data_IF_001401717740
#
_entry.id   IF_001401717740
#
_cell.length_a   1.000
_cell.length_b   1.000
_cell.length_c   1.000
_cell.angle_alpha   90.00
_cell.angle_beta   90.00
_cell.angle_gamma   90.00
#
_symmetry.space_group_name_H-M   'P 1'
#
loop_
_entity.id
_entity.type
_entity.pdbx_description
1 polymer ?
#
# COMPACT_ATOMS: atom_id res chain seq x y z
N UNK A 1 9.63 -9.89 -13.41
CA UNK A 1 9.01 -9.77 -11.71
C UNK A 1 7.72 -10.25 -12.03
N UNK A 2 7.59 -10.90 -11.02
CA UNK A 2 5.93 -11.64 -10.69
C UNK A 2 5.17 -10.21 -9.96
N UNK A 3 3.91 -10.42 -10.50
CA UNK A 3 2.97 -9.81 -9.29
C UNK A 3 3.05 -9.22 -8.04
N UNK A 4 3.38 -11.06 -7.43
CA UNK A 4 3.71 -10.53 -6.18
C UNK A 4 5.14 -9.83 -5.46
N UNK A 5 5.99 -10.12 -6.81
CA UNK A 5 7.21 -9.27 -6.31
C UNK A 5 7.20 -7.93 -6.58
N UNK A 6 6.12 -7.59 -7.32
CA UNK A 6 5.81 -5.70 -7.44
C UNK A 6 4.87 -5.22 -6.06
N UNK A 7 4.12 -6.11 -5.19
CA UNK A 7 3.56 -5.35 -4.07
C UNK A 7 4.49 -5.83 -3.44
N UNK A 8 5.67 -6.80 -2.88
CA UNK A 8 6.55 -6.91 -2.45
C UNK A 8 7.64 -5.63 -2.64
N UNK A 9 7.68 -5.02 -3.33
CA UNK A 9 8.40 -3.71 -3.98
C UNK A 9 7.57 -2.50 -3.62
N UNK A 10 6.63 -2.73 -3.73
CA UNK A 10 5.74 -1.17 -3.11
C UNK A 10 5.58 -1.08 -1.37
N UNK A 11 5.46 -2.34 -0.89
CA UNK A 11 5.81 -2.76 0.41
C UNK A 11 7.07 -1.90 1.09
N UNK A 12 7.83 -2.36 0.59
CA UNK A 12 9.22 -2.10 0.72
C UNK A 12 9.56 -0.42 0.99
N UNK A 13 8.77 0.35 -0.06
CA UNK A 13 9.08 1.62 -0.84
C UNK A 13 7.96 2.20 0.12
N UNK A 14 6.91 1.48 0.70
CA UNK A 14 5.92 2.29 1.87
C UNK A 14 6.89 2.53 3.07
N UNK A 15 7.67 1.47 3.95
CA UNK A 15 8.56 1.25 4.80
C UNK A 15 9.61 1.98 4.53
N UNK A 16 10.08 2.30 3.92
CA UNK A 16 11.72 3.49 3.31
C UNK A 16 10.87 5.02 3.40
N UNK A 17 9.39 4.75 3.65
CA UNK A 17 8.90 6.71 3.86
C UNK A 17 8.91 6.73 2.27
N UNK A 18 9.11 6.36 1.46
CA UNK A 18 9.86 6.89 -0.06
C UNK A 18 8.42 7.24 -0.99
N UNK A 19 7.66 8.54 -0.44
CA UNK A 19 6.33 8.85 -1.11
C UNK A 19 6.34 8.71 -2.70
N UNK A 20 7.58 9.44 -3.72
CA UNK A 20 7.35 9.18 -4.95
C UNK A 20 7.51 7.71 -5.37
N UNK A 21 8.38 6.91 -4.84
CA UNK A 21 8.07 5.66 -5.06
C UNK A 21 6.94 4.61 -4.85
N UNK A 22 6.05 5.30 -3.80
CA UNK A 22 5.09 5.03 -3.48
C UNK A 22 3.96 5.21 -4.74
N UNK A 23 3.90 6.41 -4.84
CA UNK A 23 3.41 6.83 -5.95
C UNK A 23 3.58 6.17 -7.38
N UNK A 24 4.96 6.14 -7.48
CA UNK A 24 5.09 5.36 -9.36
C UNK A 24 4.30 4.68 -9.38
N UNK A 25 4.24 3.65 -8.25
CA UNK A 25 3.30 2.17 -8.39
C UNK A 25 1.90 1.87 -8.95
N UNK A 26 1.47 2.96 -9.02
CA UNK A 26 0.07 3.06 -9.08
C UNK A 26 -0.04 3.72 -10.90
N UNK A 27 -1.28 3.01 -11.25
CA UNK A 27 -1.44 3.37 -12.47
C UNK A 27 -2.24 5.20 -12.43
N UNK A 28 -2.64 5.47 -13.82
CA UNK A 28 -3.18 7.16 -13.54
C UNK A 28 -4.68 7.08 -13.42
N UNK A 29 -5.26 5.62 -13.27
CA UNK A 29 -6.64 5.57 -12.93
C UNK A 29 -6.81 4.69 -11.65
N UNK A 30 -5.78 4.56 -11.28
CA UNK A 30 -5.76 3.82 -10.03
C UNK A 30 -7.16 3.90 -8.78
N UNK A 31 -7.62 2.83 -8.33
CA UNK A 31 -8.26 2.70 -7.73
C UNK A 31 -8.25 2.06 -5.92
N UNK A 32 -8.54 3.25 -5.14
CA UNK A 32 -7.80 2.66 -3.52
C UNK A 32 -8.77 2.84 -2.68
N UNK A 33 -8.64 1.68 -2.03
CA UNK A 33 -10.05 1.57 -0.92
C UNK A 33 -9.86 1.09 0.07
N UNK A 34 -10.09 1.85 1.08
CA UNK A 34 -9.40 1.10 2.88
C UNK A 34 -10.93 0.45 3.79
N UNK A 35 -11.71 -0.38 3.51
CA UNK A 35 -12.99 -0.43 4.29
C UNK A 35 -13.03 -0.06 5.54
N UNK A 36 -13.79 0.42 6.23
CA UNK A 36 -14.90 0.70 5.44
C UNK A 36 -14.59 2.61 5.16
N UNK A 37 -13.76 3.25 4.43
CA UNK A 37 -13.69 4.81 4.13
C UNK A 37 -13.87 4.42 3.17
N UNK A 38 -14.08 5.71 2.50
CA UNK A 38 -14.74 5.88 1.38
C UNK A 38 -13.82 5.46 -0.01
N UNK A 39 -13.78 4.96 -0.86
CA UNK A 39 -12.88 4.84 -1.97
C UNK A 39 -12.18 5.79 -2.76
N UNK A 40 -11.17 5.77 -3.08
CA UNK A 40 -10.57 6.92 -3.74
C UNK A 40 -10.18 6.89 -5.31
N UNK A 41 -10.54 7.33 -6.32
CA UNK A 41 -10.65 7.09 -7.60
C UNK A 41 -9.48 8.17 -8.06
N UNK A 42 -8.45 7.36 -8.87
CA UNK A 42 -7.72 8.26 -9.78
C UNK A 42 -6.52 8.57 -9.30
N UNK A 43 -5.00 8.71 -9.50
CA UNK A 43 -3.56 8.90 -9.10
C UNK A 43 -3.45 10.70 -8.18
N UNK A 44 -4.17 11.24 -8.71
CA UNK A 44 -4.42 13.08 -7.84
C UNK A 44 -5.07 12.67 -6.38
N UNK A 45 -6.24 11.99 -6.68
CA UNK A 45 -7.10 11.70 -5.13
C UNK A 45 -5.94 10.80 -4.43
N UNK A 46 -5.29 9.89 -4.96
CA UNK A 46 -4.45 9.01 -4.04
C UNK A 46 -3.76 9.54 -3.26
N UNK A 47 -2.89 10.69 -4.18
CA UNK A 47 -1.72 11.26 -3.59
C UNK A 47 -2.38 12.14 -2.47
N UNK A 48 -3.36 13.25 -3.21
CA UNK A 48 -3.74 13.65 -1.69
C UNK A 48 -4.00 13.36 -0.92
N UNK A 49 -4.48 12.00 -0.52
CA UNK A 49 -4.33 10.69 0.90
C UNK A 49 -3.21 10.19 1.44
N UNK A 50 -2.19 9.84 0.24
CA UNK A 50 -1.48 9.39 1.15
C UNK A 50 0.28 10.25 1.39
N UNK A 51 0.07 11.26 0.35
CA UNK A 51 0.99 12.17 1.13
C UNK A 51 0.95 13.06 2.41
N UNK A 52 -0.14 13.43 2.58
CA UNK A 52 -0.30 13.89 3.78
C UNK A 52 -0.60 12.85 5.04
N UNK A 53 -0.99 11.52 4.46
CA UNK A 53 -0.81 10.94 5.49
C UNK A 53 0.47 10.66 6.30
N UNK A 54 1.39 10.08 5.09
CA UNK A 54 2.93 10.05 5.43
C UNK A 54 4.01 10.71 6.41
N UNK A 55 2.96 11.94 5.72
CA UNK A 55 4.31 13.40 6.22
C UNK A 55 4.45 13.30 8.13
N UNK A 56 3.62 12.71 8.90
CA UNK A 56 4.27 13.08 10.39
C UNK A 56 4.45 11.44 10.68
N UNK A 57 4.69 10.23 9.81
CA UNK A 57 5.01 9.19 10.27
C UNK A 57 6.41 8.97 9.96
N UNK A 58 7.37 8.62 10.81
CA UNK A 58 8.84 7.94 11.63
C UNK A 58 8.88 7.05 11.12
N UNK A 59 8.14 5.48 11.22
CA UNK A 59 8.21 4.09 10.71
C UNK A 59 7.37 3.75 10.20
N UNK A 60 7.58 2.86 9.33
CA UNK A 60 6.74 1.85 8.87
C UNK A 60 7.16 0.63 8.29
N UNK A 61 6.08 -0.47 9.01
CA UNK A 61 6.74 -1.73 8.98
C UNK A 61 5.07 -2.49 8.72
N UNK A 62 5.26 -3.16 7.56
CA UNK A 62 4.21 -4.12 6.97
C UNK A 62 4.92 -5.52 7.37
N UNK A 63 4.58 -6.18 7.81
CA UNK A 63 4.92 -7.54 8.35
C UNK A 63 4.32 -8.13 7.87
N UNK A 64 4.23 -9.67 6.30
CA UNK A 64 3.22 -10.05 5.29
C UNK A 64 3.57 -11.41 5.93
N UNK A 65 2.43 -11.80 6.66
CA UNK A 65 2.31 -13.02 7.29
C UNK A 65 1.89 -13.95 5.75
N UNK A 66 0.82 -13.76 4.70
CA UNK A 66 0.68 -14.38 3.53
C UNK A 66 0.22 -13.63 2.66
N UNK A 67 1.14 -14.08 1.45
CA UNK A 67 0.89 -13.38 0.39
C UNK A 67 0.71 -14.57 -1.14
N UNK A 68 -0.30 -13.98 -1.87
CA UNK A 68 -0.96 -15.05 -2.88
C UNK A 68 -0.64 -14.44 -3.74
N UNK A 69 -0.90 -15.14 -5.03
CA UNK A 69 -1.34 -14.58 -6.19
C UNK A 69 -2.06 -15.35 -7.27
N UNK A 70 -3.42 -15.45 -7.68
CA UNK A 70 -4.43 -16.02 -8.42
C UNK A 70 -3.51 -15.76 -10.13
N UNK A 71 -4.39 -16.65 -10.41
CA UNK A 71 -4.29 -17.67 -11.72
C UNK A 71 -4.71 -16.05 -12.49
N UNK A 72 -5.53 -15.27 -12.27
CA UNK A 72 -5.52 -13.67 -12.77
C UNK A 72 -4.71 -12.40 -12.64
N UNK A 73 -3.79 -12.81 -11.77
CA UNK A 73 -2.53 -11.66 -11.39
C UNK A 73 -3.03 -11.19 -9.82
N UNK A 74 -3.67 -11.17 -9.88
CA UNK A 74 -4.18 -10.66 -8.10
C UNK A 74 -3.41 -10.69 -7.31
N UNK A 75 -3.61 -9.93 -6.03
CA UNK A 75 -2.14 -10.73 -5.29
C UNK A 75 -3.07 -10.25 -3.95
N UNK A 76 -3.12 -10.92 -3.16
CA UNK A 76 -3.31 -10.89 -1.91
C UNK A 76 -2.06 -11.50 -0.67
N UNK A 77 -2.93 -10.05 0.23
CA UNK A 77 -2.08 -10.53 1.33
C UNK A 77 -2.83 -10.35 2.65
N UNK A 78 -2.22 -10.99 3.33
CA UNK A 78 -2.35 -11.03 5.14
C UNK A 78 -1.21 -10.13 5.51
N UNK A 79 -1.56 -9.55 6.84
CA UNK A 79 -0.11 -8.30 7.24
C UNK A 79 -1.05 -7.48 8.32
N UNK A 80 0.41 -7.28 9.33
CA UNK A 80 0.31 -6.89 10.17
C UNK A 80 0.95 -4.91 9.86
N UNK A 81 0.24 -4.24 9.59
CA UNK A 81 0.91 -2.91 9.72
C UNK A 81 0.73 -1.96 10.72
N UNK A 82 2.25 -1.65 11.20
CA UNK A 82 2.98 -0.96 11.95
C UNK A 82 3.27 0.54 11.51
N UNK A 83 2.51 1.59 12.35
CA UNK A 83 2.48 3.27 12.02
C UNK A 83 3.56 3.71 13.29
N UNK A 84 4.58 4.64 13.42
CA UNK A 84 4.82 5.51 14.20
C UNK A 84 4.72 6.80 13.98
N UNK A 85 4.38 7.65 15.00
CA UNK A 85 4.17 9.04 14.46
C UNK A 85 4.05 9.71 15.41
N UNK A 86 5.13 10.60 16.32
CA UNK A 86 5.58 10.79 17.51
C UNK A 86 5.98 9.93 18.40
N UNK A 87 5.52 10.23 19.21
CA UNK A 87 5.30 9.35 20.46
C UNK A 87 4.33 7.89 20.28
N UNK A 88 3.74 7.78 19.45
CA UNK A 88 2.13 6.83 19.44
C UNK A 88 3.11 5.52 18.58
N UNK A 89 1.93 4.67 18.55
CA UNK A 89 2.20 3.75 17.18
C UNK A 89 0.66 2.90 17.23
N UNK A 90 0.26 2.73 16.45
CA UNK A 90 -0.78 1.92 15.96
C UNK A 90 -0.49 0.37 15.13
N UNK A 91 -0.79 -0.37 15.34
CA UNK A 91 -0.56 -1.66 14.80
C UNK A 91 -2.04 -2.11 14.74
N UNK A 92 -2.25 -2.63 13.19
CA UNK A 92 -3.35 -3.05 12.51
C UNK A 92 -2.92 -4.20 11.85
N UNK A 93 -4.22 -5.25 12.08
CA UNK A 93 -4.17 -6.54 11.13
C UNK A 93 -5.07 -5.72 9.89
N UNK A 94 -4.28 -6.09 9.07
CA UNK A 94 -4.74 -5.93 7.22
C UNK A 94 -4.81 -7.16 6.28
N UNK A 95 -5.46 -6.90 5.41
CA UNK A 95 -5.91 -7.82 4.68
C UNK A 95 -6.27 -7.05 3.11
N UNK A 96 -5.28 -7.13 2.15
CA UNK A 96 -4.90 -6.46 0.96
C UNK A 96 -5.29 -7.32 -0.23
N UNK A 97 -5.73 -6.76 -1.45
CA UNK A 97 -6.15 -7.28 -2.58
C UNK A 97 -5.15 -5.84 -3.44
N UNK A 98 -4.41 -6.53 -4.29
CA UNK A 98 -3.70 -5.37 -5.20
C UNK A 98 -3.97 -6.34 -6.88
N UNK A 99 -4.81 -5.83 -7.67
CA UNK A 99 -5.07 -5.95 -8.81
C UNK A 99 -4.23 -4.67 -9.72
N UNK A 100 -3.49 -5.57 -10.85
CA UNK A 100 -2.90 -4.88 -12.51
C UNK A 100 -3.31 -4.56 -13.35
N UNK A 101 -2.86 -3.45 -14.07
CA UNK A 101 -3.28 -2.98 -15.11
C UNK A 101 -2.20 -2.76 -15.87
N UNK A 102 -1.93 -3.53 -17.04
CA UNK A 102 -0.75 -3.75 -17.71
C UNK A 102 0.61 -4.15 -17.02
N UNK A 103 0.24 -4.58 -16.21
CA UNK A 103 1.23 -5.14 -15.57
C UNK A 103 2.15 -4.44 -14.39
#
# INVERSE_FOLDING_TARGET
MSNKDKVLEFIARFEALDVHGVMATFSDNAFYHNIPMEPLNGIDDIRGFIEPFMEPITEISWEVLFIAEDDNGVVLTERVDTFVFGDKQVVMPVMGTFEFENG
#
